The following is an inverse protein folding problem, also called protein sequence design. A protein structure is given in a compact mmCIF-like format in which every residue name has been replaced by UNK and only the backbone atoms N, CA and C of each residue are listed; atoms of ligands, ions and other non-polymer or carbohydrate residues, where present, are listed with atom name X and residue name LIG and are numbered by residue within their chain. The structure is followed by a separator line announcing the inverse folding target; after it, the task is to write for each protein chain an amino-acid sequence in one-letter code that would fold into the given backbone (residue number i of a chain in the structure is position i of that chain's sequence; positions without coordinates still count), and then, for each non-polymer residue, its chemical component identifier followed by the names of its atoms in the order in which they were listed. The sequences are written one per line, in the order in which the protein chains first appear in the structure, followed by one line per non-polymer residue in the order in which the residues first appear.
data_IF_803461499636
#
_entry.id   IF_803461499636
#
_cell.length_a   1.000
_cell.length_b   1.000
_cell.length_c   1.000
_cell.angle_alpha   90.00
_cell.angle_beta   90.00
_cell.angle_gamma   90.00
#
_symmetry.space_group_name_H-M   'P 1'
#
loop_
_entity.id
_entity.type
_entity.pdbx_description
1 polymer ?
#
# COMPACT_ATOMS: atom_id res chain seq x y z
N UNK A 1 1.37 -3.98 11.32
CA UNK A 1 2.17 -3.16 11.95
C UNK A 1 3.04 -3.02 11.28
N UNK A 2 4.56 -2.12 11.00
CA UNK A 2 5.97 -1.87 10.64
C UNK A 2 6.30 -0.83 11.49
N UNK A 3 7.52 -1.28 11.44
CA UNK A 3 8.63 -0.38 12.30
C UNK A 3 9.66 0.17 11.47
N UNK A 4 10.34 1.08 12.09
CA UNK A 4 11.34 2.19 11.27
C UNK A 4 12.52 2.80 12.10
N UNK A 5 13.66 2.49 11.82
CA UNK A 5 14.57 3.85 12.97
C UNK A 5 15.59 4.43 11.76
N UNK A 6 15.27 5.51 11.81
CA UNK A 6 15.82 6.64 11.18
C UNK A 6 17.27 7.13 12.73
N UNK A 7 18.62 7.10 11.43
CA UNK A 7 20.00 7.08 12.33
C UNK A 7 20.20 8.30 11.68
N UNK A 8 21.53 9.11 12.58
CA UNK A 8 22.40 9.74 12.01
C UNK A 8 21.33 11.59 11.79
N UNK A 9 20.44 11.59 12.01
CA UNK A 9 19.90 12.90 12.55
C UNK A 9 20.16 13.65 12.71
N UNK A 10 20.83 15.34 12.53
CA UNK A 10 21.06 16.32 12.81
C UNK A 10 20.64 16.80 14.66
N UNK A 11 20.91 16.66 15.45
CA UNK A 11 20.55 17.52 16.70
C UNK A 11 19.52 18.40 16.60
N UNK A 12 20.02 19.28 16.03
CA UNK A 12 19.37 20.68 16.00
C UNK A 12 17.50 20.47 15.46
N UNK A 13 17.46 19.68 14.16
CA UNK A 13 16.51 18.77 13.49
C UNK A 13 15.66 18.38 14.50
N UNK A 14 16.48 17.56 15.58
CA UNK A 14 15.74 16.61 16.45
C UNK A 14 15.16 17.58 17.63
N UNK A 15 16.13 18.38 18.04
CA UNK A 15 14.93 19.35 19.10
C UNK A 15 14.34 20.02 18.85
N UNK A 16 14.05 20.75 17.47
CA UNK A 16 13.09 21.25 17.15
C UNK A 16 11.74 20.54 16.72
N UNK A 17 11.97 19.03 15.93
CA UNK A 17 10.89 18.33 16.47
C UNK A 17 10.18 17.98 17.25
N UNK A 18 11.25 17.65 18.67
CA UNK A 18 10.74 17.69 20.07
C UNK A 18 9.74 18.53 20.34
N UNK A 19 10.25 19.81 20.22
CA UNK A 19 9.64 21.22 20.57
C UNK A 19 8.49 21.44 19.92
N UNK A 20 8.14 21.16 18.66
CA UNK A 20 7.06 21.01 17.93
C UNK A 20 5.96 19.95 18.37
N UNK A 21 6.41 18.50 18.97
CA UNK A 21 5.70 17.63 19.07
C UNK A 21 4.85 18.06 20.27
N UNK A 22 5.93 18.47 21.60
CA UNK A 22 5.56 19.40 22.73
C UNK A 22 4.71 20.23 22.28
N UNK A 23 4.47 21.09 21.98
CA UNK A 23 3.74 22.11 21.54
C UNK A 23 2.33 21.77 20.63
N UNK A 24 2.35 20.60 20.55
CA UNK A 24 1.09 19.95 19.40
C UNK A 24 0.44 18.79 20.67
N UNK A 25 1.34 18.88 21.92
CA UNK A 25 0.71 17.77 23.08
C UNK A 25 0.99 16.70 22.53
N UNK A 26 1.66 16.15 21.53
CA UNK A 26 1.90 15.34 21.29
C UNK A 26 3.68 14.04 21.76
N UNK A 27 3.46 12.94 21.74
CA UNK A 27 4.90 12.21 21.68
C UNK A 27 5.60 12.93 20.10
N UNK A 28 6.98 12.44 20.37
CA UNK A 28 7.75 13.11 19.06
C UNK A 28 7.58 11.85 17.81
N UNK A 29 7.22 10.62 18.29
CA UNK A 29 7.00 9.12 17.86
C UNK A 29 5.34 9.52 17.14
N UNK A 30 4.50 9.49 17.87
CA UNK A 30 3.30 10.16 16.92
C UNK A 30 3.38 11.26 16.47
N UNK A 31 4.11 12.59 16.55
CA UNK A 31 4.08 13.49 15.55
C UNK A 31 4.96 13.09 14.42
N UNK A 32 5.89 11.65 14.34
CA UNK A 32 6.27 11.20 13.22
C UNK A 32 5.27 10.25 12.17
N UNK A 33 4.89 9.53 12.87
CA UNK A 33 3.63 8.51 12.58
C UNK A 33 2.85 9.88 11.90
N UNK A 34 2.45 10.40 12.05
CA UNK A 34 1.00 11.52 11.87
C UNK A 34 1.91 12.24 10.01
N UNK A 35 3.06 12.69 10.34
CA UNK A 35 4.34 12.97 8.92
C UNK A 35 4.17 12.29 8.00
N UNK A 36 4.26 11.03 8.53
CA UNK A 36 4.81 9.83 7.38
C UNK A 36 3.44 9.48 7.00
N UNK A 37 2.05 9.15 7.65
CA UNK A 37 0.78 9.34 7.12
C UNK A 37 0.55 10.70 6.51
N UNK A 38 0.44 11.63 6.46
CA UNK A 38 0.35 12.63 6.00
C UNK A 38 1.41 12.60 4.30
N UNK A 39 2.71 12.37 4.46
CA UNK A 39 3.61 12.58 3.13
C UNK A 39 3.23 11.08 2.39
N UNK A 40 3.14 9.72 3.17
CA UNK A 40 3.37 8.67 2.70
C UNK A 40 1.80 8.59 2.19
N UNK A 41 0.61 9.15 2.24
CA UNK A 41 -0.65 9.44 1.40
C UNK A 41 -0.52 9.42 0.00
N UNK A 42 -0.75 8.13 -1.29
CA UNK A 42 -0.78 8.45 -2.04
C UNK A 42 -1.52 9.69 -2.62
N UNK A 43 -0.97 10.57 -3.47
CA UNK A 43 -1.91 11.73 -3.83
C UNK A 43 -2.55 10.99 -4.94
N UNK A 44 -3.90 12.11 -5.05
CA UNK A 44 -4.95 11.69 -6.03
C UNK A 44 -4.42 11.44 -7.29
N UNK A 45 -3.64 12.28 -7.59
CA UNK A 45 -2.83 12.24 -8.72
C UNK A 45 -2.05 11.24 -8.84
N UNK A 46 -1.84 10.75 -8.51
CA UNK A 46 -0.44 9.27 -8.15
C UNK A 46 -1.41 8.56 -8.43
N UNK A 47 -2.24 8.45 -7.90
CA UNK A 47 -3.30 7.13 -8.27
C UNK A 47 -3.97 7.17 -9.38
N UNK A 48 -4.86 8.18 -10.04
CA UNK A 48 -5.14 8.59 -11.34
C UNK A 48 -3.83 8.14 -12.89
N UNK A 49 -2.43 8.30 -12.01
CA UNK A 49 -1.51 8.11 -13.05
C UNK A 49 -1.21 6.31 -12.91
N UNK A 50 -1.54 6.21 -11.84
CA UNK A 50 -1.43 4.52 -12.46
C UNK A 50 -2.03 3.58 -12.41
N UNK A 51 -3.59 4.30 -12.54
CA UNK A 51 -4.87 3.21 -13.20
C UNK A 51 -4.57 4.14 -14.46
N UNK A 52 -4.11 5.10 -15.08
CA UNK A 52 -3.66 5.26 -16.48
C UNK A 52 -2.56 4.25 -16.94
N UNK A 53 -1.82 4.20 -15.86
CA UNK A 53 -0.58 3.23 -16.69
C UNK A 53 -1.35 1.30 -17.00
N UNK A 54 -2.02 1.46 -15.37
CA UNK A 54 -3.26 -0.11 -15.84
C UNK A 54 -3.79 -0.17 -17.05
N UNK A 55 -4.32 1.23 -17.42
CA UNK A 55 -5.67 1.21 -18.80
C UNK A 55 -4.92 0.94 -20.00
N UNK A 56 -3.25 1.88 -19.85
CA UNK A 56 -2.56 1.58 -21.16
C UNK A 56 -1.99 0.51 -21.19
N UNK A 57 -1.61 -0.44 -20.53
CA UNK A 57 -1.37 -1.64 -20.54
C UNK A 57 -2.36 -2.89 -20.71
N UNK A 58 -3.78 -2.64 -20.08
CA UNK A 58 -4.77 -3.36 -20.26
C UNK A 58 -5.36 -3.26 -21.80
N UNK A 59 -5.60 -3.94 -22.32
CA UNK A 59 -6.35 -3.57 -23.30
C UNK A 59 -8.16 -3.92 -23.19
N UNK A 60 -8.81 -2.94 -23.47
CA UNK A 60 -10.26 -3.05 -22.84
C UNK A 60 -10.99 -4.24 -24.06
N UNK A 61 -11.86 -5.41 -23.40
CA UNK A 61 -12.23 -6.37 -24.84
C UNK A 61 -13.26 -6.31 -24.30
N UNK A 62 -14.01 -7.35 -25.36
CA UNK A 62 -15.84 -6.87 -25.15
C UNK A 62 -16.10 -8.02 -24.07
N UNK A 63 -17.54 -7.68 -23.50
CA UNK A 63 -18.04 -8.09 -22.50
C UNK A 63 -18.20 -9.93 -22.71
N UNK A 64 -18.11 -10.57 -23.62
CA UNK A 64 -17.96 -11.77 -24.32
C UNK A 64 -16.84 -12.14 -23.64
N UNK A 65 -15.51 -11.85 -24.42
CA UNK A 65 -14.62 -12.17 -24.16
C UNK A 65 -13.95 -11.63 -22.53
N UNK A 66 -14.44 -10.90 -22.09
CA UNK A 66 -14.72 -11.01 -20.23
C UNK A 66 -15.00 -12.08 -19.64
N UNK A 67 -16.18 -12.53 -20.10
CA UNK A 67 -17.07 -13.96 -19.31
C UNK A 67 -16.38 -15.23 -19.56
N UNK A 68 -15.72 -15.29 -20.66
CA UNK A 68 -14.73 -16.50 -21.23
C UNK A 68 -13.53 -16.27 -20.26
N UNK A 69 -12.86 -15.27 -20.00
CA UNK A 69 -11.19 -15.05 -19.18
C UNK A 69 -11.88 -15.41 -18.02
N UNK A 70 -12.95 -15.11 -17.44
CA UNK A 70 -13.42 -14.92 -15.78
C UNK A 70 -13.99 -16.77 -15.54
N UNK A 71 -14.49 -17.33 -16.56
CA UNK A 71 -14.97 -18.63 -16.33
C UNK A 71 -13.60 -19.84 -16.40
N UNK A 72 -12.29 -19.24 -17.40
CA UNK A 72 -11.49 -20.15 -17.60
C UNK A 72 -10.70 -19.93 -16.58
N UNK A 73 -10.72 -18.62 -15.86
CA UNK A 73 -9.98 -18.43 -14.43
C UNK A 73 -10.76 -19.24 -12.78
N UNK A 74 -11.95 -19.63 -13.24
CA UNK A 74 -12.75 -20.02 -12.09
C UNK A 74 -12.04 -21.65 -12.97
N UNK A 75 -12.51 -22.09 -13.49
CA UNK A 75 -11.78 -23.61 -13.71
C UNK A 75 -10.62 -24.03 -13.49
N UNK A 76 -9.76 -22.94 -14.04
CA UNK A 76 -8.28 -23.33 -13.36
C UNK A 76 -7.99 -23.23 -11.98
N UNK A 77 -8.77 -22.58 -11.28
CA UNK A 77 -8.81 -22.45 -9.97
C UNK A 77 -9.56 -23.38 -9.13
N UNK A 78 -10.50 -24.29 -9.75
CA UNK A 78 -11.61 -25.18 -9.40
C UNK A 78 -10.30 -26.56 -9.53
N UNK A 79 -9.53 -26.39 -10.63
CA UNK A 79 -8.68 -28.03 -11.17
C UNK A 79 -7.63 -27.87 -10.72
N UNK A 80 -6.95 -26.69 -9.90
CA UNK A 80 -5.94 -26.87 -9.17
C UNK A 80 -6.20 -27.86 -7.55
N UNK A 81 -5.37 -29.09 -7.98
CA UNK A 81 -5.27 -29.78 -6.97
C UNK A 81 -5.08 -29.68 -5.30
N UNK A 82 -6.16 -29.68 -4.65
CA UNK A 82 -6.08 -29.23 -2.96
C UNK A 82 -4.66 -29.75 -2.46
N UNK A 83 -3.69 -28.57 -1.92
CA UNK A 83 -2.57 -28.63 -1.39
C UNK A 83 -2.84 -28.52 0.14
N UNK A 84 -2.62 -29.42 1.04
CA UNK A 84 -3.04 -29.42 2.50
C UNK A 84 -1.74 -28.77 3.25
N UNK A 85 -0.40 -28.55 2.50
CA UNK A 85 0.33 -27.37 3.40
C UNK A 85 0.47 -26.40 3.09
N UNK A 86 -0.31 -26.23 1.87
CA UNK A 86 -0.11 -24.34 0.80
C UNK A 86 -1.69 -23.95 1.03
N UNK A 87 -2.61 -24.32 1.47
CA UNK A 87 -3.94 -24.18 1.48
C UNK A 87 -4.86 -24.21 2.65
N UNK A 88 -4.34 -25.11 3.97
CA UNK A 88 -4.17 -24.60 5.30
C UNK A 88 -3.88 -23.53 6.04
N UNK A 89 -4.64 -22.34 6.46
CA UNK A 89 -3.97 -21.40 7.28
C UNK A 89 -4.27 -22.01 8.94
N UNK A 90 -3.58 -22.38 9.01
CA UNK A 90 -3.83 -22.93 10.56
C UNK A 90 -2.41 -22.01 11.48
#
# INVERSE_FOLDING_TARGET
MASMVIRNIPDDVMERFKERARAAGKSAEQLAREAIAEKGAVSRTELIREAEKIRARSKPVDLETTLRIMQEARDERDARPYLPDLDDDR
#
